data_IF_946964175316
#
_entry.id   IF_946964175316
#
_cell.length_a   1.000
_cell.length_b   1.000
_cell.length_c   1.000
_cell.angle_alpha   90.00
_cell.angle_beta   90.00
_cell.angle_gamma   90.00
#
_symmetry.space_group_name_H-M   'P 1'
#
loop_
_entity.id
_entity.type
_entity.pdbx_description
1 polymer ?
#
# COMPACT_ATOMS: atom_id res chain seq x y z
N UNK A 1 15.24 5.95 3.86
CA UNK A 1 14.39 5.15 2.83
C UNK A 1 13.41 4.15 2.83
N UNK A 2 12.22 4.23 2.23
CA UNK A 2 11.08 3.05 2.61
C UNK A 2 10.41 2.49 1.28
N UNK A 3 10.76 0.97 1.68
CA UNK A 3 10.30 0.41 0.23
C UNK A 3 8.78 0.43 -0.45
N UNK A 4 8.71 0.33 -1.93
CA UNK A 4 7.56 0.76 -2.05
C UNK A 4 6.57 -0.23 -1.45
N UNK A 5 4.96 -0.56 -1.94
CA UNK A 5 3.90 -1.66 -1.33
C UNK A 5 4.74 -3.42 -2.24
N UNK A 6 5.12 -2.91 -3.69
CA UNK A 6 5.53 -4.09 -4.18
C UNK A 6 6.85 -4.28 -4.00
N UNK A 7 7.88 -3.71 -3.22
CA UNK A 7 9.26 -4.24 -2.70
C UNK A 7 8.50 -4.49 -1.22
N UNK A 8 7.75 -4.23 -0.60
CA UNK A 8 7.35 -4.84 0.60
C UNK A 8 6.42 -6.26 0.45
N UNK A 9 6.18 -6.29 -0.30
CA UNK A 9 5.32 -7.33 -0.78
C UNK A 9 6.62 -9.00 -0.99
N UNK A 10 7.12 -8.28 -2.40
CA UNK A 10 8.62 -9.31 -2.83
C UNK A 10 9.32 -9.67 -1.26
N UNK A 11 9.42 -8.83 -0.34
CA UNK A 11 10.47 -8.95 0.90
C UNK A 11 9.43 -10.30 1.74
N UNK A 12 8.53 -9.86 1.96
CA UNK A 12 7.17 -10.99 2.48
C UNK A 12 7.36 -12.19 1.67
N UNK A 13 7.23 -12.07 0.36
CA UNK A 13 7.37 -13.40 0.10
C UNK A 13 8.75 -14.30 -0.05
N UNK A 14 9.76 -13.48 -0.69
CA UNK A 14 11.18 -14.12 -0.05
C UNK A 14 11.01 -15.04 0.92
N UNK A 15 10.77 -13.97 2.27
CA UNK A 15 10.74 -15.05 3.74
C UNK A 15 9.83 -15.60 4.17
N UNK A 16 8.65 -16.05 3.11
CA UNK A 16 7.98 -16.68 3.35
C UNK A 16 8.01 -18.33 4.31
N UNK A 17 8.83 -18.32 3.83
CA UNK A 17 9.16 -20.22 4.76
C UNK A 17 10.72 -19.55 6.22
N UNK A 18 10.42 -18.48 6.20
CA UNK A 18 11.37 -18.06 7.09
C UNK A 18 10.72 -18.28 8.60
N UNK A 19 11.63 -18.82 9.82
CA UNK A 19 11.10 -19.19 11.02
C UNK A 19 10.57 -17.87 11.70
N UNK A 20 10.69 -16.67 11.67
CA UNK A 20 10.41 -15.40 12.13
C UNK A 20 9.48 -14.75 11.03
N UNK A 21 9.32 -15.25 9.84
CA UNK A 21 8.22 -14.62 8.97
C UNK A 21 7.03 -13.48 9.41
N UNK A 22 6.15 -14.29 10.78
CA UNK A 22 5.22 -13.62 11.13
C UNK A 22 6.12 -12.26 11.96
N UNK A 23 7.23 -11.96 12.53
CA UNK A 23 7.45 -11.23 13.12
C UNK A 23 7.94 -9.86 11.86
N UNK A 24 8.65 -10.10 10.56
CA UNK A 24 8.58 -9.19 9.94
C UNK A 24 7.06 -8.93 8.91
N UNK A 25 6.15 -10.03 9.04
CA UNK A 25 4.69 -9.40 8.08
C UNK A 25 4.36 -8.50 9.51
N UNK A 26 4.36 -8.69 10.77
CA UNK A 26 3.92 -7.67 11.74
C UNK A 26 4.32 -6.48 11.93
N UNK A 27 5.60 -6.29 11.74
CA UNK A 27 6.48 -4.92 12.06
C UNK A 27 6.03 -4.22 10.60
N UNK A 28 6.22 -4.84 9.28
CA UNK A 28 5.86 -4.40 7.71
C UNK A 28 4.60 -3.99 7.71
N UNK A 29 3.61 -4.54 8.44
CA UNK A 29 2.36 -3.71 8.43
C UNK A 29 1.83 -3.17 9.47
N UNK A 30 2.19 -3.47 10.96
CA UNK A 30 1.85 -2.61 11.84
C UNK A 30 2.86 -1.77 13.03
N UNK A 31 4.30 -1.64 12.30
CA UNK A 31 4.90 -0.95 12.54
C UNK A 31 5.64 -1.20 14.38
N UNK A 32 5.19 -2.33 14.49
CA UNK A 32 5.92 -2.48 16.06
C UNK A 32 7.74 -2.29 16.01
N UNK A 33 8.02 -1.69 17.14
CA UNK A 33 9.39 -1.10 17.07
C UNK A 33 10.14 -2.32 17.44
N UNK A 34 11.56 -2.82 16.88
CA UNK A 34 12.30 -3.84 17.69
C UNK A 34 12.04 -4.95 18.63
N UNK A 35 12.37 -4.04 19.59
CA UNK A 35 12.30 -4.61 21.35
C UNK A 35 10.47 -5.09 21.46
N UNK A 36 10.05 -4.03 20.96
CA UNK A 36 8.14 -4.42 21.13
C UNK A 36 7.80 -6.07 20.54
N UNK A 37 8.68 -6.28 19.30
CA UNK A 37 8.59 -7.11 18.41
C UNK A 37 9.33 -8.28 19.56
N UNK A 38 10.39 -8.07 19.44
CA UNK A 38 11.17 -9.16 20.79
C UNK A 38 10.43 -9.60 21.88
N UNK A 39 9.98 -8.50 22.68
CA UNK A 39 8.99 -8.32 23.83
C UNK A 39 7.74 -8.71 23.60
N UNK A 40 6.96 -9.09 22.77
CA UNK A 40 5.82 -9.28 22.71
C UNK A 40 5.02 -10.44 23.50
N UNK A 41 4.21 -10.28 24.36
CA UNK A 41 3.99 -11.93 25.43
C UNK A 41 2.39 -12.43 24.65
N UNK A 42 2.58 -13.65 24.72
CA UNK A 42 1.04 -14.00 23.96
C UNK A 42 -0.04 -13.90 25.16
N UNK A 43 -0.05 -13.51 26.20
CA UNK A 43 -1.19 -13.49 27.11
C UNK A 43 -1.51 -11.79 26.68
N UNK A 44 -0.44 -11.11 25.93
CA UNK A 44 -1.27 -9.55 25.39
C UNK A 44 -1.30 -9.58 24.08
N UNK A 45 -1.47 -10.70 22.76
CA UNK A 45 -1.83 -11.12 22.22
C UNK A 45 -3.28 -12.19 21.94
N UNK A 46 -4.25 -11.14 21.44
CA UNK A 46 -5.61 -11.93 21.18
C UNK A 46 -5.83 -12.05 19.96
N UNK A 47 -5.91 -13.45 18.82
CA UNK A 47 -6.44 -13.24 18.06
C UNK A 47 -7.81 -13.74 17.86
N UNK A 48 -8.44 -13.63 18.70
CA UNK A 48 -10.10 -13.45 18.39
C UNK A 48 -10.58 -12.15 18.64
N UNK A 49 -9.82 -11.08 19.54
CA UNK A 49 -10.81 -10.00 19.32
C UNK A 49 -9.69 -8.84 18.59
N UNK A 50 -8.77 -9.87 17.66
CA UNK A 50 -7.89 -9.17 16.30
C UNK A 50 -7.00 -7.85 16.72
N UNK A 51 -6.33 -8.06 18.08
CA UNK A 51 -5.62 -7.46 18.68
C UNK A 51 -4.62 -7.59 19.66
N UNK A 52 -2.87 -6.73 19.83
CA UNK A 52 -2.29 -6.88 21.21
C UNK A 52 -2.18 -5.48 21.13
N UNK A 53 -1.76 -6.01 22.38
CA UNK A 53 -1.35 -5.15 23.59
C UNK A 53 0.23 -5.10 23.81
N UNK A 54 0.69 -3.68 22.88
CA UNK A 54 2.20 -3.44 23.43
C UNK A 54 2.30 -2.64 24.53
N UNK A 55 2.79 -3.65 25.54
CA UNK A 55 2.91 -2.99 26.63
C UNK A 55 4.55 -2.91 27.75
N UNK A 56 5.35 -3.62 26.70
CA UNK A 56 6.36 -4.18 26.96
C UNK A 56 7.70 -4.15 25.50
N UNK A 57 8.73 -4.77 25.80
CA UNK A 57 10.16 -4.50 25.21
C UNK A 57 11.19 -5.34 25.54
N UNK A 58 11.93 -6.33 24.53
CA UNK A 58 13.04 -6.38 24.97
C UNK A 58 14.12 -5.58 24.91
N UNK A 59 14.82 -5.34 25.78
CA UNK A 59 16.29 -4.16 25.33
C UNK A 59 17.33 -4.29 25.54
N UNK A 60 18.33 -4.28 24.89
CA UNK A 60 19.68 -4.46 24.87
C UNK A 60 20.68 -3.65 25.52
N UNK A 61 21.11 -3.94 26.99
CA UNK A 61 22.34 -3.14 27.59
C UNK A 61 23.52 -4.00 27.99
N UNK A 62 24.67 -3.33 26.70
CA UNK A 62 25.54 -3.97 26.42
C UNK A 62 25.43 -5.14 25.31
N UNK A 63 25.84 -6.98 26.25
CA UNK A 63 25.13 -7.31 25.68
C UNK A 63 24.20 -8.60 25.97
N UNK A 64 23.47 -8.01 27.21
CA UNK A 64 22.45 -8.25 28.00
C UNK A 64 21.30 -8.01 27.41
N UNK A 65 20.27 -8.69 27.83
CA UNK A 65 18.91 -8.64 27.15
C UNK A 65 18.01 -8.58 28.36
N UNK A 66 17.48 -7.27 28.72
CA UNK A 66 16.36 -7.26 29.72
C UNK A 66 14.99 -6.98 29.32
N UNK A 67 13.92 -7.45 30.22
CA UNK A 67 12.89 -7.09 29.90
C UNK A 67 12.59 -5.29 30.07
N UNK A 68 12.21 -4.48 29.47
CA UNK A 68 11.88 -3.61 30.37
C UNK A 68 10.36 -2.81 29.87
N UNK A 69 9.71 -2.27 30.76
CA UNK A 69 8.68 -1.83 30.20
C UNK A 69 8.60 -0.24 29.59
N UNK A 70 7.90 0.16 28.86
CA UNK A 70 7.53 1.34 28.29
C UNK A 70 7.81 2.31 29.06
N UNK A 71 8.77 3.40 28.90
CA UNK A 71 9.36 4.20 29.84
C UNK A 71 8.16 5.03 30.02
N UNK A 72 7.03 5.15 29.73
CA UNK A 72 6.02 6.11 29.81
C UNK A 72 4.79 5.30 30.05
N UNK A 73 3.54 5.97 30.75
CA UNK A 73 2.26 5.38 30.40
C UNK A 73 1.36 5.99 29.28
N UNK A 74 2.15 6.31 28.13
CA UNK A 74 1.82 6.90 26.78
C UNK A 74 2.37 5.83 26.24
N UNK A 75 2.95 4.70 26.54
CA UNK A 75 3.96 3.84 25.51
C UNK A 75 3.06 2.72 25.54
N UNK A 76 1.93 2.26 26.59
CA UNK A 76 1.32 0.95 26.34
C UNK A 76 -0.14 1.60 25.35
N UNK A 77 0.16 0.57 24.25
CA UNK A 77 -1.16 0.48 23.21
C UNK A 77 -1.38 -0.41 22.73
N UNK A 78 -2.97 -0.28 22.35
CA UNK A 78 -3.58 -1.57 21.44
C UNK A 78 -3.34 -1.15 19.88
N UNK A 79 -3.17 -2.04 19.26
CA UNK A 79 -2.60 -2.51 17.98
C UNK A 79 -3.78 -3.74 17.40
N UNK A 80 -4.49 -2.62 16.48
CA UNK A 80 -5.41 -4.15 16.19
C UNK A 80 -5.17 -4.89 14.74
N UNK A 81 -5.59 -5.96 14.69
CA UNK A 81 -5.14 -6.74 13.76
C UNK A 81 -5.74 -6.92 12.50
N UNK A 82 -5.26 -7.20 11.18
CA UNK A 82 -6.39 -7.78 10.34
C UNK A 82 -6.41 -9.21 9.98
N UNK A 83 -7.70 -9.80 9.31
CA UNK A 83 -7.62 -11.45 9.56
C UNK A 83 -6.37 -11.91 9.01
N UNK A 84 -6.06 -11.53 7.72
CA UNK A 84 -4.75 -12.39 7.21
C UNK A 84 -3.25 -11.85 8.29
N UNK A 85 -3.03 -10.82 9.10
CA UNK A 85 -1.74 -10.95 10.28
C UNK A 85 -2.87 -11.91 11.44
N UNK A 86 -3.92 -11.81 11.90
CA UNK A 86 -4.43 -13.10 12.44
C UNK A 86 -3.58 -14.53 12.18
N UNK A 87 -4.19 -14.82 11.14
CA UNK A 87 -3.99 -16.30 10.52
C UNK A 87 -2.49 -16.72 10.06
N UNK A 88 -1.64 -15.29 10.01
CA UNK A 88 0.20 -15.33 10.27
C UNK A 88 0.38 -15.72 11.54
N UNK A 89 -0.10 -15.01 12.57
CA UNK A 89 -0.14 -15.40 13.74
C UNK A 89 -0.42 -16.73 14.08
N UNK A 90 -1.71 -17.28 13.86
CA UNK A 90 -2.17 -18.65 13.76
C UNK A 90 -1.25 -19.74 13.99
N UNK A 91 -0.37 -19.80 12.63
CA UNK A 91 0.16 -20.65 12.01
C UNK A 91 1.94 -20.23 12.82
N UNK A 92 2.54 -19.23 13.15
CA UNK A 92 2.90 -18.68 13.63
C UNK A 92 2.95 -19.36 15.48
N UNK A 93 2.18 -19.67 16.03
CA UNK A 93 2.09 -20.42 16.98
C UNK A 93 1.93 -21.95 17.19
N UNK A 94 1.10 -22.08 16.06
CA UNK A 94 0.91 -23.93 16.01
C UNK A 94 2.08 -24.67 15.65
N UNK A 95 3.32 -23.84 14.63
CA UNK A 95 4.88 -24.26 14.63
C UNK A 95 5.50 -24.03 15.84
N UNK A 96 5.56 -23.02 16.50
CA UNK A 96 5.89 -22.62 18.08
C UNK A 96 5.82 -23.92 19.05
N UNK A 97 4.16 -24.20 19.04
CA UNK A 97 3.73 -25.15 19.47
C UNK A 97 4.44 -26.48 19.90
N UNK A 98 4.35 -26.71 18.28
CA UNK A 98 5.05 -27.95 17.84
C UNK A 98 7.11 -28.13 18.32
N UNK A 99 7.18 -27.11 17.36
CA UNK A 99 8.47 -26.83 19.00
C UNK A 99 9.15 -26.97 19.62
N UNK A 100 7.82 -26.38 21.02
CA UNK A 100 7.83 -26.80 22.17
C UNK A 100 7.76 -28.21 22.54
N UNK A 101 6.99 -28.97 22.07
CA UNK A 101 7.01 -30.50 21.91
C UNK A 101 8.09 -31.15 21.99
N UNK A 102 8.67 -30.50 20.31
CA UNK A 102 10.17 -31.55 20.23
C UNK A 102 11.40 -30.82 21.09
N UNK A 103 11.14 -29.98 21.78
CA UNK A 103 12.36 -29.26 23.03
C UNK A 103 11.95 -29.80 24.05
N UNK A 104 10.61 -30.27 24.59
CA UNK A 104 10.08 -31.04 25.69
C UNK A 104 10.72 -30.12 27.11
N UNK A 105 11.42 -30.88 27.90
CA UNK A 105 12.14 -30.31 28.95
C UNK A 105 13.02 -29.66 28.96
N UNK A 106 13.60 -29.49 27.65
CA UNK A 106 14.53 -28.01 27.51
C UNK A 106 13.86 -26.76 26.23
N UNK A 107 12.95 -26.61 26.67
CA UNK A 107 12.16 -25.99 26.07
C UNK A 107 11.86 -24.57 27.52
N UNK A 108 12.32 -23.36 27.05
CA UNK A 108 12.38 -21.94 27.63
C UNK A 108 11.07 -21.45 27.92
N UNK A 109 10.04 -21.01 28.84
CA UNK A 109 8.90 -20.95 29.06
C UNK A 109 8.54 -19.32 29.48
N UNK A 110 8.94 -18.72 28.21
CA UNK A 110 8.91 -17.23 28.30
C UNK A 110 7.91 -16.29 27.99
N UNK A 111 7.00 -17.31 27.46
CA UNK A 111 5.44 -16.80 26.89
C UNK A 111 5.68 -15.67 26.07
N UNK A 112 7.15 -15.37 25.15
CA UNK A 112 6.71 -14.82 23.96
C UNK A 112 6.39 -15.33 22.77
N UNK A 113 5.69 -14.04 21.52
CA UNK A 113 5.03 -14.41 20.51
C UNK A 113 6.30 -15.13 19.70
N UNK A 114 7.99 -14.18 19.63
CA UNK A 114 8.96 -14.41 19.16
C UNK A 114 9.75 -14.90 19.94
N UNK A 115 10.26 -16.14 19.46
CA UNK A 115 11.44 -16.61 20.50
C UNK A 115 12.62 -17.20 19.53
N UNK A 116 13.67 -17.77 20.20
CA UNK A 116 14.69 -18.65 19.91
C UNK A 116 14.42 -20.40 19.58
N UNK A 117 14.70 -21.43 19.06
CA UNK A 117 14.36 -22.52 18.40
C UNK A 117 14.17 -23.05 19.94
N UNK A 118 14.61 -22.83 20.95
CA UNK A 118 14.60 -23.33 22.08
C UNK A 118 13.58 -22.92 23.35
N UNK A 119 12.90 -21.60 22.72
CA UNK A 119 11.86 -20.54 23.35
C UNK A 119 12.50 -19.81 24.63
N UNK A 120 13.44 -20.05 24.21
CA UNK A 120 14.53 -18.64 25.00
C UNK A 120 14.06 -17.12 23.88
N UNK A 121 14.80 -16.16 25.10
CA UNK A 121 14.62 -14.73 24.28
C UNK A 121 15.22 -14.61 23.26
N UNK A 122 14.52 -13.84 22.29
CA UNK A 122 15.34 -13.30 20.96
C UNK A 122 15.70 -12.19 21.68
N UNK A 123 17.79 -12.09 21.24
CA UNK A 123 18.05 -10.79 21.12
C UNK A 123 17.69 -9.94 20.14
N UNK A 124 17.59 -8.58 20.46
CA UNK A 124 16.98 -7.52 19.38
C UNK A 124 18.27 -7.32 18.23
N UNK A 125 19.34 -7.44 19.02
CA UNK A 125 20.99 -7.23 17.92
C UNK A 125 21.00 -8.24 16.69
N UNK A 126 20.33 -9.57 17.47
CA UNK A 126 20.89 -10.31 16.29
C UNK A 126 19.24 -10.54 15.10
N UNK A 127 18.25 -10.15 16.11
CA UNK A 127 17.04 -9.69 14.79
C UNK A 127 17.53 -9.00 13.87
N UNK A 128 18.00 -7.79 14.40
CA UNK A 128 18.79 -6.67 13.00
C UNK A 128 19.61 -7.49 12.11
N UNK A 129 20.45 -7.94 12.62
CA UNK A 129 21.64 -8.46 11.98
C UNK A 129 21.34 -10.10 10.78
N UNK A 130 19.76 -10.33 11.54
CA UNK A 130 19.17 -11.56 10.51
C UNK A 130 18.44 -10.62 9.42
N UNK A 131 17.70 -9.72 9.94
CA UNK A 131 17.25 -8.71 8.76
C UNK A 131 17.85 -8.26 8.06
N UNK A 132 19.04 -7.73 7.99
CA UNK A 132 19.86 -7.36 7.29
C UNK A 132 20.28 -8.12 6.50
N UNK A 133 20.49 -9.58 6.99
CA UNK A 133 20.99 -10.58 6.01
C UNK A 133 20.49 -10.99 4.86
N UNK A 134 19.10 -10.91 4.84
CA UNK A 134 17.84 -11.07 4.68
C UNK A 134 17.24 -10.38 3.11
N UNK A 135 17.61 -8.84 3.80
CA UNK A 135 17.12 -7.77 3.13
C UNK A 135 18.58 -7.79 1.74
N UNK A 136 19.82 -8.11 1.92
CA UNK A 136 21.06 -8.58 1.37
C UNK A 136 20.90 -9.79 0.37
N UNK A 137 19.92 -10.75 0.84
CA UNK A 137 19.85 -12.11 0.01
C UNK A 137 18.94 -12.04 -1.17
N UNK A 138 17.71 -11.10 -0.27
CA UNK A 138 16.75 -10.80 -1.54
C UNK A 138 17.35 -9.84 -2.80
N UNK A 139 17.92 -8.95 -2.48
CA UNK A 139 18.28 -8.17 -4.07
C UNK A 139 17.27 -7.03 -4.14
N UNK A 140 16.73 -7.01 -3.11
CA UNK A 140 15.88 -5.51 -3.02
C UNK A 140 17.00 -4.59 -2.69
N UNK A 141 16.33 -3.07 -2.50
CA UNK A 141 17.20 -1.38 -2.35
C UNK A 141 17.84 -2.02 -0.60
N UNK A 142 18.60 -1.64 0.04
CA UNK A 142 19.18 -1.96 1.20
C UNK A 142 18.03 -1.09 2.51
N UNK A 143 17.46 -1.61 2.88
CA UNK A 143 16.85 -0.83 4.47
C UNK A 143 17.14 -1.38 5.80
N UNK A 144 17.12 -0.49 6.50
CA UNK A 144 17.11 -0.94 8.19
C UNK A 144 15.94 -2.06 8.50
N UNK A 145 16.14 -2.58 9.75
CA UNK A 145 14.66 -3.02 10.09
C UNK A 145 14.03 -2.24 10.62
N UNK A 146 14.05 -0.96 11.14
CA UNK A 146 13.25 0.05 11.58
C UNK A 146 13.05 0.77 10.49
N UNK A 147 13.13 0.98 9.15
CA UNK A 147 12.88 1.38 8.35
C UNK A 147 11.60 0.51 7.36
N UNK A 148 11.17 -0.64 8.34
CA UNK A 148 10.15 -1.20 7.86
C UNK A 148 8.67 -0.95 8.65
N UNK A 149 9.17 -0.12 9.79
CA UNK A 149 7.93 0.68 10.33
C UNK A 149 7.79 2.01 9.97
N UNK A 150 8.46 2.76 9.51
CA UNK A 150 8.60 3.90 8.85
C UNK A 150 7.49 3.48 7.38
N UNK A 151 7.77 2.44 6.47
CA UNK A 151 7.12 1.74 5.77
C UNK A 151 5.86 1.50 6.24
N UNK A 152 5.31 1.06 7.45
CA UNK A 152 4.17 0.91 7.87
C UNK A 152 3.39 2.19 8.06
N UNK A 153 3.92 2.82 8.30
CA UNK A 153 3.52 4.28 8.48
C UNK A 153 3.20 4.89 7.09
N UNK A 154 3.85 5.09 6.19
CA UNK A 154 3.62 4.93 4.68
C UNK A 154 3.10 4.42 4.15
N UNK A 155 2.75 3.05 4.40
CA UNK A 155 1.34 2.28 3.97
C UNK A 155 0.54 2.73 4.51
N UNK A 156 -0.45 2.34 5.68
CA UNK A 156 -1.11 3.41 6.38
C UNK A 156 -1.82 4.74 5.87
N UNK A 157 -0.98 5.44 5.95
CA UNK A 157 -1.03 6.74 5.41
C UNK A 157 -1.26 6.97 3.66
N UNK A 158 -0.76 6.21 2.67
CA UNK A 158 -1.42 5.56 1.49
C UNK A 158 -2.78 5.04 1.20
N UNK A 159 -3.36 4.27 2.53
CA UNK A 159 -4.57 4.05 2.74
C UNK A 159 -5.57 5.14 3.29
N UNK A 160 -5.38 6.04 3.47
CA UNK A 160 -6.24 7.59 3.70
C UNK A 160 -5.98 6.82 5.13
N UNK A 161 -5.51 6.53 5.90
CA UNK A 161 -5.75 6.40 7.41
C UNK A 161 -5.29 7.79 8.17
N UNK A 162 -6.29 8.42 9.20
CA UNK A 162 -5.84 9.17 9.41
C UNK A 162 -4.43 9.41 10.30
N UNK A 163 -3.70 10.68 10.61
CA UNK A 163 -2.19 10.87 10.68
C UNK A 163 -2.21 10.24 12.01
N UNK A 164 -3.30 10.96 13.04
CA UNK A 164 -3.60 10.48 14.43
C UNK A 164 -3.37 9.17 14.71
N UNK A 165 -4.63 8.42 13.91
CA UNK A 165 -4.58 6.73 14.00
C UNK A 165 -3.36 6.27 13.35
N UNK A 166 -2.24 7.06 13.14
CA UNK A 166 -1.24 6.26 12.44
C UNK A 166 -0.47 6.55 13.49
N UNK A 167 -0.19 7.73 14.11
CA UNK A 167 0.67 7.97 15.46
C UNK A 167 0.61 7.11 16.35
N UNK A 168 -1.02 6.77 16.67
CA UNK A 168 -1.19 6.08 17.94
C UNK A 168 -0.88 4.65 17.94
N UNK A 169 -0.98 4.25 16.64
CA UNK A 169 -1.11 2.63 15.83
C UNK A 169 0.75 2.35 16.71
N UNK A 170 1.62 3.53 16.03
CA UNK A 170 2.98 3.57 15.99
C UNK A 170 3.41 3.89 17.27
N UNK A 171 2.09 4.69 18.73
CA UNK A 171 2.76 4.90 19.28
C UNK A 171 4.35 6.08 19.71
N UNK A 172 4.12 6.92 18.44
CA UNK A 172 4.67 8.27 18.91
C UNK A 172 4.02 9.62 19.59
N UNK A 173 4.89 9.48 20.25
CA UNK A 173 4.48 10.78 21.45
C UNK A 173 4.03 12.02 20.81
N UNK A 174 4.98 12.15 19.62
CA UNK A 174 4.59 13.38 18.64
C UNK A 174 4.50 13.12 17.39
N UNK A 175 3.25 13.42 16.63
CA UNK A 175 2.68 13.02 15.36
C UNK A 175 3.86 14.00 14.49
N UNK A 176 4.58 14.84 14.39
CA UNK A 176 5.72 15.64 13.70
C UNK A 176 6.54 14.75 12.77
N UNK A 177 6.52 13.37 13.67
CA UNK A 177 7.54 12.64 13.41
C UNK A 177 6.87 11.73 11.77
N UNK A 178 5.42 11.63 12.37
CA UNK A 178 4.40 11.00 11.35
C UNK A 178 4.35 11.66 10.09
N UNK A 179 4.57 13.12 10.38
CA UNK A 179 4.09 13.80 9.36
C UNK A 179 5.30 13.96 8.33
N UNK A 180 6.81 14.01 8.85
CA UNK A 180 7.93 14.29 8.15
C UNK A 180 8.18 13.21 7.43
N UNK A 181 7.74 11.70 7.59
CA UNK A 181 7.58 10.85 7.23
C UNK A 181 7.13 10.72 5.78
N UNK A 182 5.55 10.98 6.18
CA UNK A 182 4.89 11.33 5.41
C UNK A 182 4.84 12.18 3.86
N UNK A 183 5.56 13.71 4.27
CA UNK A 183 5.70 14.55 3.45
C UNK A 183 7.12 14.05 2.29
N UNK A 184 7.99 12.82 2.28
CA UNK A 184 8.95 12.56 1.96
C UNK A 184 8.57 11.42 0.68
N UNK A 185 7.81 11.15 1.11
CA UNK A 185 7.32 9.44 0.34
C UNK A 185 5.91 9.67 -0.78
N UNK A 186 4.98 10.73 -0.61
CA UNK A 186 3.81 10.62 -1.29
C UNK A 186 3.46 12.15 -1.67
N UNK A 187 4.26 13.46 -2.82
CA UNK A 187 3.63 14.62 -3.27
C UNK A 187 2.20 14.35 -3.50
N UNK A 188 1.39 13.39 -4.23
CA UNK A 188 0.26 13.20 -4.67
C UNK A 188 -0.64 13.21 -3.79
N UNK A 189 -0.96 12.63 -2.05
CA UNK A 189 -1.76 13.26 -1.69
C UNK A 189 -2.09 14.49 -1.23
N UNK A 190 -1.12 15.40 -1.14
CA UNK A 190 -1.76 16.91 -0.94
C UNK A 190 -2.38 17.21 -2.02
N UNK A 191 -2.08 16.96 -3.23
CA UNK A 191 -2.83 17.00 -4.39
C UNK A 191 -4.50 16.64 -4.20
N UNK A 192 -4.68 15.07 -4.24
CA UNK A 192 -5.99 14.83 -3.72
C UNK A 192 -6.94 15.45 -2.10
N UNK A 193 -6.54 16.07 -1.45
CA UNK A 193 -6.61 16.40 -0.13
C UNK A 193 -6.71 17.33 -0.85
N UNK A 194 -6.28 18.31 -0.87
CA UNK A 194 -6.82 19.92 -1.90
C UNK A 194 -7.51 19.78 -2.48
N UNK A 195 -7.77 18.54 -3.87
CA UNK A 195 -9.09 18.58 -4.65
C UNK A 195 -10.48 18.19 -4.05
N UNK A 196 -10.61 17.43 -2.69
CA UNK A 196 -11.18 17.25 -2.01
C UNK A 196 -11.87 18.38 -0.95
N UNK A 197 -10.73 18.98 -1.19
CA UNK A 197 -11.28 20.18 0.37
C UNK A 197 -11.75 21.08 -0.66
N UNK A 198 -11.09 21.57 -2.02
CA UNK A 198 -11.98 22.33 -2.70
C UNK A 198 -13.54 22.30 -3.77
N UNK A 199 -13.50 20.73 -3.22
CA UNK A 199 -14.85 20.83 -4.01
C UNK A 199 -15.92 20.96 -2.60
N UNK A 200 -16.00 21.18 -1.48
CA UNK A 200 -16.33 21.32 -0.57
C UNK A 200 -16.48 22.53 -0.27
N UNK A 201 -16.15 23.45 -0.60
CA UNK A 201 -16.90 24.98 -0.63
C UNK A 201 -17.32 25.43 -2.35
N UNK A 202 -18.82 25.56 -2.28
CA UNK A 202 -19.17 25.75 -3.43
C UNK A 202 -18.79 27.26 -3.42
N UNK A 203 -18.10 27.63 -4.86
CA UNK A 203 -18.07 28.60 -5.43
C UNK A 203 -18.68 29.18 -6.74
N UNK A 204 -19.81 30.03 -6.16
CA UNK A 204 -20.93 30.44 -6.94
C UNK A 204 -20.53 31.32 -8.89
N UNK A 205 -19.17 31.76 -8.04
CA UNK A 205 -18.56 32.34 -9.62
C UNK A 205 -18.15 31.21 -10.68
N UNK A 206 -17.53 30.13 -10.07
CA UNK A 206 -17.12 28.85 -10.48
C UNK A 206 -18.24 27.79 -11.58
N UNK A 207 -19.62 28.23 -10.49
CA UNK A 207 -20.43 27.39 -11.24
C UNK A 207 -20.76 28.07 -12.03
N UNK A 208 -21.69 29.17 -12.27
CA UNK A 208 -21.82 30.21 -13.32
C UNK A 208 -21.23 30.36 -14.65
N UNK A 209 -19.87 30.17 -14.13
CA UNK A 209 -18.95 30.11 -15.48
C UNK A 209 -18.85 28.50 -15.86
N UNK A 210 -18.74 27.83 -15.64
CA UNK A 210 -19.10 26.07 -15.69
C UNK A 210 -20.73 26.25 -16.65
N UNK A 211 -21.30 26.93 -16.27
CA UNK A 211 -22.84 26.83 -16.84
C UNK A 211 -23.04 27.56 -17.51
N UNK A 212 -21.88 29.10 -17.43
CA UNK A 212 -22.10 29.70 -19.14
C UNK A 212 -21.19 28.73 -20.61
N UNK A 213 -20.12 27.76 -20.06
CA UNK A 213 -19.08 27.78 -20.84
C UNK A 213 -20.41 26.14 -21.40
N UNK A 214 -20.92 25.20 -20.19
CA UNK A 214 -21.90 24.55 -20.76
C UNK A 214 -22.94 24.93 -22.20
N UNK A 215 -23.62 25.93 -21.47
CA UNK A 215 -24.25 26.70 -22.61
C UNK A 215 -23.69 27.28 -23.79
N UNK A 216 -22.41 27.74 -24.17
CA UNK A 216 -22.08 28.09 -24.84
C UNK A 216 -21.46 26.51 -25.81
N UNK A 217 -21.04 25.54 -25.18
CA UNK A 217 -20.77 24.49 -26.38
C UNK A 217 -21.62 23.97 -26.62
N UNK A 218 -23.04 24.09 -26.16
CA UNK A 218 -24.12 23.09 -26.51
C UNK A 218 -25.06 24.19 -27.90
N UNK A 219 -24.79 25.49 -28.04
CA UNK A 219 -25.54 26.08 -28.51
C UNK A 219 -23.93 26.12 -30.03
N UNK A 220 -22.94 26.00 -29.77
CA UNK A 220 -21.80 25.34 -30.89
C UNK A 220 -22.12 24.07 -31.33
N UNK A 221 -22.31 23.41 -30.58
CA UNK A 221 -22.49 21.76 -31.17
C UNK A 221 -24.19 21.81 -31.97
N UNK A 222 -25.04 22.71 -31.75
CA UNK A 222 -26.15 23.17 -31.82
C UNK A 222 -25.99 23.52 -33.56
N UNK A 223 -25.35 24.71 -33.69
CA UNK A 223 -25.15 25.28 -34.89
C UNK A 223 -24.19 24.71 -36.16
N UNK A 224 -23.22 23.89 -35.27
CA UNK A 224 -22.11 22.66 -36.21
C UNK A 224 -23.34 21.68 -36.87
N UNK A 225 -24.27 21.21 -36.22
CA UNK A 225 -25.19 20.44 -36.49
C UNK A 225 -26.12 20.61 -37.54
N UNK A 226 -26.47 22.12 -37.26
CA UNK A 226 -27.56 23.27 -38.30
C UNK A 226 -26.74 22.97 -39.70
N UNK A 227 -25.41 23.43 -39.77
CA UNK A 227 -24.74 24.02 -40.86
C UNK A 227 -24.45 22.08 -41.60
N UNK A 228 -24.18 21.14 -40.91
CA UNK A 228 -24.49 20.05 -41.40
C UNK A 228 -25.70 19.60 -41.75
N UNK A 229 -26.71 19.76 -42.11
CA UNK A 229 -28.37 19.77 -42.49
C UNK A 229 -28.34 20.59 -43.51
N UNK A 230 -27.95 21.54 -43.56
CA UNK A 230 -27.89 22.63 -44.76
C UNK A 230 -27.41 22.46 -45.94
N UNK A 231 -26.06 21.99 -45.29
CA UNK A 231 -25.22 21.33 -46.21
C UNK A 231 -25.60 19.74 -47.36
N UNK A 232 -26.70 19.11 -46.41
CA UNK A 232 -26.70 18.13 -47.48
C UNK A 232 -28.52 18.58 -48.27
N UNK A 233 -29.14 19.82 -47.92
CA UNK A 233 -30.14 20.06 -48.73
C UNK A 233 -29.36 21.11 -49.80
N UNK A 234 -28.63 21.42 -50.18
CA UNK A 234 -28.20 21.89 -51.95
C UNK A 234 -27.92 20.57 -52.91
N UNK A 235 -28.76 19.73 -52.62
CA UNK A 235 -28.05 18.93 -54.12
C UNK A 235 -29.80 18.58 -54.57
N UNK A 236 -29.89 19.97 -55.79
CA UNK A 236 -31.04 20.82 -56.73
C UNK A 236 -30.58 19.49 -57.90
N UNK A 237 -31.20 18.31 -58.25
CA UNK A 237 -32.20 18.28 -59.33
C UNK A 237 -32.85 18.80 -60.12
N UNK A 238 -33.08 19.43 -61.28
CA UNK A 238 -32.63 18.02 -62.70
C UNK A 238 -32.76 18.79 -63.97
N UNK A 239 -32.65 17.89 -65.24
CA UNK A 239 -33.28 18.25 -66.14
C UNK A 239 -33.12 17.07 -67.19
N UNK A 240 -33.52 16.23 -67.52
CA UNK A 240 -33.70 15.18 -68.92
C UNK A 240 -33.11 16.16 -69.88
N UNK A 241 -32.48 15.84 -70.94
CA UNK A 241 -32.47 15.76 -72.57
C UNK A 241 -31.99 14.32 -73.26
N UNK A 242 -32.57 14.11 -74.41
CA UNK A 242 -32.38 12.55 -75.01
C UNK A 242 -31.50 13.36 -76.31
N UNK A 243 -30.43 11.87 -76.39
CA UNK A 243 -30.09 11.72 -77.88
C UNK A 243 -28.96 10.64 -77.88
N UNK A 244 -29.28 9.80 -78.70
CA UNK A 244 -28.59 8.96 -79.53
C UNK A 244 -26.76 8.60 -79.81
N UNK A 245 -26.56 7.80 -79.42
CA UNK A 245 -25.98 6.89 -80.39
C UNK A 245 -24.43 6.98 -80.20
N UNK A 246 -24.00 5.88 -80.28
CA UNK A 246 -22.84 4.85 -80.84
C UNK A 246 -21.19 4.66 -80.29
N UNK A 247 -20.62 3.99 -79.51
CA UNK A 247 -18.72 3.23 -80.03
C UNK A 247 -18.16 3.53 -79.59
N UNK A 248 -17.50 2.34 -79.29
CA UNK A 248 -16.13 1.92 -79.80
C UNK A 248 -14.67 2.15 -78.69
N UNK A 249 -14.39 1.29 -78.51
CA UNK A 249 -12.70 0.75 -78.27
C UNK A 249 -12.09 2.13 -77.40
N UNK A 250 -11.21 1.37 -76.61
CA UNK A 250 -10.34 0.08 -76.62
C UNK A 250 -9.35 0.23 -75.51
N UNK A 251 -9.48 -0.50 -74.75
CA UNK A 251 -7.38 -1.24 -73.55
C UNK A 251 -7.27 -0.22 -72.76
N UNK A 252 -7.09 -0.42 -71.89
CA UNK A 252 -5.94 -1.86 -71.24
C UNK A 252 -5.72 -1.73 -69.77
N UNK A 253 -5.65 -2.77 -68.69
CA UNK A 253 -4.87 -3.75 -68.02
C UNK A 253 -3.87 -3.10 -67.55
N UNK A 254 -3.65 -3.46 -66.05
CA UNK A 254 -3.43 -4.76 -65.49
C UNK A 254 -3.28 -4.65 -64.38
N UNK A 255 -3.61 -5.66 -63.22
CA UNK A 255 -2.85 -6.75 -62.41
C UNK A 255 -2.06 -5.93 -61.16
N UNK A 256 -1.91 -6.23 -59.90
CA UNK A 256 -2.46 -7.16 -59.01
C UNK A 256 -2.13 -7.17 -57.65
N UNK A 257 -3.08 -8.05 -56.85
CA UNK A 257 -2.49 -7.62 -55.84
C UNK A 257 -2.02 -8.94 -55.13
N UNK A 258 -1.54 -9.59 -53.89
CA UNK A 258 -1.35 -9.07 -52.72
C UNK A 258 -0.16 -9.14 -51.39
N UNK A 259 -0.58 -8.67 -49.70
CA UNK A 259 0.01 -9.26 -49.17
C UNK A 259 1.41 -10.09 -49.44
N UNK A 260 1.74 -10.07 -47.64
CA UNK A 260 2.04 -10.60 -46.51
C UNK A 260 1.80 -9.74 -45.94
#
# INVERSE_FOLDING_TARGET
>A
MVWTPQQTGAFLDFVAENRLYAMWHLIAFRGLRRGEACGQPWSETNLDTHSLTVSSQLVQDGWEVEASDPKTDSGSRVVALDDDTVDVLKRHRERQDKAREEWGTAWFETGHVFTQEDGSWLHPGKVTDLFERLVAASGLPPIRLHDLRHGAATLMLAADIDIKIVSDTLGHSDTRITRDIYQSVLPHVGKSAAEATAKLVPLQRKAEAEKAARKAAKKEKARKAAAKEADAGKGGKPKKDKAKAQAKTTKKATRRKPKK
#
